data_IF_579832802778
#
_entry.id   IF_579832802778
#
_cell.length_a   1.000
_cell.length_b   1.000
_cell.length_c   1.000
_cell.angle_alpha   90.00
_cell.angle_beta   90.00
_cell.angle_gamma   90.00
#
_symmetry.space_group_name_H-M   'P 1'
#
loop_
_entity.id
_entity.type
_entity.pdbx_description
1 polymer ?
#
# COMPACT_ATOMS: atom_id res chain seq x y z
N UNK A 1 51.74 -56.25 23.93
CA UNK A 1 52.43 -55.11 24.55
C UNK A 1 53.22 -54.51 24.10
N UNK A 2 53.14 -53.64 24.92
CA UNK A 2 53.98 -52.32 24.53
C UNK A 2 52.86 -51.09 23.66
N UNK A 3 53.19 -49.85 23.66
CA UNK A 3 53.27 -49.12 25.31
C UNK A 3 52.62 -47.85 25.22
N UNK A 4 52.14 -47.08 25.72
CA UNK A 4 52.01 -45.75 26.41
C UNK A 4 52.89 -44.37 26.03
N UNK A 5 52.05 -43.68 25.71
CA UNK A 5 52.95 -42.49 25.78
C UNK A 5 51.49 -41.28 25.75
N UNK A 6 52.00 -40.82 27.02
CA UNK A 6 51.48 -39.42 27.87
C UNK A 6 52.13 -38.41 26.91
N UNK A 7 50.98 -37.39 26.72
CA UNK A 7 51.51 -35.48 26.92
C UNK A 7 50.71 -34.89 26.92
N UNK A 8 50.52 -33.71 27.88
CA UNK A 8 49.56 -32.74 28.08
C UNK A 8 48.89 -31.77 27.64
N UNK A 9 48.05 -30.94 27.63
CA UNK A 9 47.99 -29.50 27.23
C UNK A 9 48.06 -28.62 26.06
N UNK A 10 46.65 -28.16 25.95
CA UNK A 10 46.72 -26.91 25.26
C UNK A 10 45.15 -26.13 25.41
N UNK A 11 44.70 -25.51 26.05
CA UNK A 11 43.06 -24.37 26.22
C UNK A 11 43.69 -23.41 24.76
N UNK A 12 42.58 -23.55 24.07
CA UNK A 12 42.19 -22.18 23.20
C UNK A 12 40.80 -21.65 22.79
N UNK A 13 40.02 -21.05 23.88
CA UNK A 13 39.27 -19.82 22.56
C UNK A 13 37.89 -20.06 21.80
N UNK A 14 36.65 -20.30 22.15
CA UNK A 14 35.85 -19.97 20.96
C UNK A 14 36.10 -19.31 20.22
N UNK A 15 36.00 -18.76 18.74
CA UNK A 15 35.57 -17.69 18.03
C UNK A 15 34.22 -17.35 17.70
N UNK A 16 33.29 -16.39 19.02
CA UNK A 16 31.95 -15.99 18.62
C UNK A 16 31.60 -15.79 17.18
N UNK A 17 31.29 -16.62 16.42
CA UNK A 17 30.84 -16.48 14.77
C UNK A 17 29.93 -15.21 14.65
N UNK A 18 30.06 -13.89 14.83
CA UNK A 18 29.27 -13.35 14.42
C UNK A 18 28.55 -13.01 13.56
N UNK A 19 26.93 -13.53 13.58
CA UNK A 19 25.96 -13.72 12.67
C UNK A 19 25.83 -12.22 12.02
N UNK A 20 26.00 -11.89 10.76
CA UNK A 20 25.70 -10.85 9.78
C UNK A 20 24.70 -11.73 9.62
N UNK A 21 23.57 -10.92 9.92
CA UNK A 21 22.14 -11.50 9.41
C UNK A 21 21.95 -10.08 8.98
N UNK A 22 22.78 -9.80 7.63
CA UNK A 22 22.55 -8.68 6.38
C UNK A 22 21.26 -9.09 6.07
N UNK A 23 19.94 -8.15 6.49
CA UNK A 23 19.03 -8.56 6.40
C UNK A 23 19.00 -7.60 4.46
N UNK A 24 18.21 -8.62 3.59
CA UNK A 24 18.61 -7.93 2.18
C UNK A 24 17.83 -6.74 2.08
N UNK A 25 18.67 -5.11 1.77
CA UNK A 25 18.34 -4.16 1.21
C UNK A 25 17.40 -4.21 0.05
N UNK A 26 16.07 -4.70 -0.15
CA UNK A 26 15.21 -4.86 -1.07
C UNK A 26 15.43 -4.00 -2.06
N UNK A 27 16.19 -3.89 -3.22
CA UNK A 27 16.60 -3.17 -3.91
C UNK A 27 15.70 -2.95 -5.21
N UNK A 28 15.25 -1.37 -4.88
CA UNK A 28 13.79 -1.04 -5.71
C UNK A 28 14.05 -1.66 -7.23
N UNK A 29 13.53 -2.42 -7.97
CA UNK A 29 14.30 -2.41 -9.27
C UNK A 29 14.30 -1.34 -10.17
N UNK A 30 15.27 -1.31 -11.13
CA UNK A 30 15.25 -0.23 -12.33
C UNK A 30 14.13 0.64 -13.03
N UNK A 31 13.17 -0.15 -12.68
CA UNK A 31 11.99 -0.02 -13.23
C UNK A 31 10.91 1.13 -11.99
N UNK A 32 10.96 0.78 -10.94
CA UNK A 32 10.67 1.71 -10.36
C UNK A 32 11.27 3.05 -10.18
N UNK A 33 12.55 2.84 -10.14
CA UNK A 33 12.99 4.20 -10.05
C UNK A 33 12.65 5.26 -11.52
N UNK A 34 12.29 4.54 -12.37
CA UNK A 34 11.55 5.34 -13.87
C UNK A 34 10.58 6.11 -13.81
N UNK A 35 9.67 5.41 -12.76
CA UNK A 35 8.09 5.88 -12.69
C UNK A 35 8.21 7.22 -11.46
N UNK A 36 9.37 7.29 -11.01
CA UNK A 36 9.64 8.29 -9.86
C UNK A 36 10.31 9.11 -10.81
N UNK A 37 10.54 9.58 -11.88
CA UNK A 37 11.42 10.91 -12.76
C UNK A 37 10.88 11.92 -12.52
N UNK A 38 9.08 11.85 -12.32
CA UNK A 38 8.32 13.69 -12.35
C UNK A 38 8.13 13.77 -11.33
N UNK A 39 8.38 13.10 -10.25
CA UNK A 39 8.02 12.98 -8.87
C UNK A 39 9.34 14.23 -8.31
N UNK A 40 9.04 15.08 -7.38
CA UNK A 40 10.08 16.82 -7.15
C UNK A 40 11.19 15.73 -6.30
N UNK A 41 12.23 16.74 -6.32
CA UNK A 41 13.85 15.78 -5.89
C UNK A 41 13.34 15.46 -4.16
N UNK A 42 12.98 16.04 -3.51
CA UNK A 42 13.01 16.41 -2.03
C UNK A 42 11.99 14.71 -1.87
N UNK A 43 10.96 14.35 -2.68
CA UNK A 43 10.21 13.49 -2.27
C UNK A 43 10.00 12.44 -3.82
N UNK A 44 11.63 11.86 -4.45
CA UNK A 44 11.59 10.98 -4.90
C UNK A 44 12.89 10.01 -4.41
N UNK A 45 13.09 10.24 -3.16
CA UNK A 45 13.47 9.02 -2.04
C UNK A 45 12.29 8.16 -1.75
N UNK A 46 11.26 8.69 -1.10
CA UNK A 46 10.27 8.21 -0.89
C UNK A 46 9.28 7.41 -1.88
N UNK A 47 9.05 8.25 -3.03
CA UNK A 47 8.68 7.45 -4.35
C UNK A 47 9.26 6.21 -4.26
N UNK A 48 10.62 6.09 -4.68
CA UNK A 48 11.34 5.16 -4.83
C UNK A 48 11.44 3.90 -3.77
N UNK A 49 11.39 4.35 -2.25
CA UNK A 49 11.21 3.21 -1.33
C UNK A 49 9.58 2.59 -1.39
N UNK A 50 8.81 3.75 -1.53
CA UNK A 50 7.26 2.70 -1.77
C UNK A 50 6.52 2.31 -2.83
N UNK A 51 7.44 2.42 -3.67
CA UNK A 51 6.64 1.85 -5.30
C UNK A 51 7.66 0.21 -5.21
N UNK A 52 9.10 0.37 -4.51
CA UNK A 52 10.08 -0.93 -4.19
C UNK A 52 9.36 -1.55 -3.23
N UNK A 53 8.34 -0.98 -2.38
CA UNK A 53 7.80 -1.97 -1.25
C UNK A 53 6.20 -2.53 -1.58
N UNK A 54 5.36 -1.21 -2.56
CA UNK A 54 4.57 -1.94 -3.37
C UNK A 54 4.69 -3.10 -4.28
N UNK A 55 5.95 -3.07 -4.94
CA UNK A 55 6.35 -4.22 -5.80
C UNK A 55 6.75 -5.51 -5.22
N UNK A 56 7.50 -5.09 -3.86
CA UNK A 56 7.58 -6.57 -2.86
C UNK A 56 6.25 -7.04 -2.37
N UNK A 57 4.95 -6.79 -2.17
CA UNK A 57 3.85 -6.71 -1.78
C UNK A 57 3.34 -7.45 -3.00
N UNK A 58 3.53 -6.82 -3.87
CA UNK A 58 2.24 -7.48 -5.23
C UNK A 58 3.14 -9.40 -5.17
N UNK A 59 4.68 -9.10 -5.23
CA UNK A 59 5.01 -10.08 -5.35
C UNK A 59 4.86 -11.54 -4.03
N UNK A 60 4.21 -10.67 -3.24
CA UNK A 60 4.08 -11.92 -1.68
C UNK A 60 2.76 -11.92 -2.01
N UNK A 61 2.04 -11.60 -2.95
CA UNK A 61 1.11 -11.77 -3.09
C UNK A 61 -0.51 -11.00 -2.03
N UNK A 62 0.56 -9.84 -1.70
CA UNK A 62 0.07 -9.20 0.13
C UNK A 62 -1.35 -7.82 -1.01
N UNK A 63 -1.17 -7.99 -1.99
CA UNK A 63 -2.28 -6.30 -3.02
C UNK A 63 -3.25 -7.25 -2.91
N UNK A 64 -4.49 -6.98 -2.08
CA UNK A 64 -6.26 -7.68 -2.21
C UNK A 64 -6.58 -6.86 -2.47
N UNK A 65 -7.64 -6.99 -3.51
CA UNK A 65 -8.90 -6.34 -3.40
C UNK A 65 -10.04 -6.96 -2.97
N UNK A 66 -11.03 -5.90 -2.64
CA UNK A 66 -12.50 -6.92 -2.47
C UNK A 66 -13.44 -7.02 -3.84
N UNK A 67 -14.56 -7.17 -3.56
CA UNK A 67 -15.46 -7.39 -4.81
C UNK A 67 -16.12 -6.10 -4.54
N UNK A 68 -16.67 -5.80 -6.13
CA UNK A 68 -17.36 -4.51 -6.20
C UNK A 68 -18.68 -4.55 -5.12
N UNK A 69 -19.37 -5.77 -5.15
CA UNK A 69 -20.18 -4.64 -4.26
C UNK A 69 -19.81 -4.52 -2.95
N UNK A 70 -18.91 -4.99 -2.14
CA UNK A 70 -17.68 -4.42 -1.25
C UNK A 70 -17.62 -2.73 -1.38
N UNK A 71 -17.00 -2.54 -2.11
CA UNK A 71 -16.61 -1.41 -2.76
C UNK A 71 -18.29 -0.66 -3.08
N UNK A 72 -19.26 -1.03 -3.32
CA UNK A 72 -20.25 -0.33 -3.56
C UNK A 72 -21.24 -0.16 -2.08
N UNK A 73 -21.24 -0.99 -1.56
CA UNK A 73 -21.91 -0.69 -0.01
C UNK A 73 -20.51 -0.21 0.73
N UNK A 74 -19.33 -0.01 0.65
CA UNK A 74 -18.58 1.04 1.67
C UNK A 74 -18.81 2.53 1.02
N UNK A 75 -19.19 2.80 -0.11
CA UNK A 75 -19.54 3.90 -1.09
C UNK A 75 -20.47 4.57 -0.61
N UNK A 76 -22.10 3.54 -0.28
CA UNK A 76 -23.07 3.98 0.05
C UNK A 76 -23.17 4.08 1.76
N UNK A 77 -22.25 3.21 2.81
CA UNK A 77 -22.39 3.52 3.77
C UNK A 77 -21.47 5.14 3.92
N UNK A 78 -20.80 5.58 3.52
CA UNK A 78 -20.68 7.24 3.53
C UNK A 78 -21.47 8.11 3.82
N UNK A 79 -23.01 8.02 3.31
CA UNK A 79 -23.93 8.81 3.09
C UNK A 79 -24.48 8.45 4.32
N UNK A 80 -24.31 7.80 5.61
CA UNK A 80 -24.82 7.50 6.96
C UNK A 80 -25.07 8.76 7.92
N UNK A 81 -23.76 9.14 7.44
CA UNK A 81 -23.64 10.48 8.36
C UNK A 81 -24.66 11.92 8.15
N UNK A 82 -24.98 11.86 7.05
CA UNK A 82 -26.56 12.61 6.71
C UNK A 82 -27.69 12.31 7.60
N UNK A 83 -27.91 13.62 8.04
CA UNK A 83 -29.62 13.34 8.94
C UNK A 83 -30.37 13.44 8.51
N UNK A 84 -30.29 14.86 7.48
CA UNK A 84 -31.72 14.89 6.77
C UNK A 84 -31.82 14.08 5.33
N UNK A 85 -33.29 13.45 5.87
CA UNK A 85 -33.33 12.37 4.44
C UNK A 85 -33.09 12.59 3.07
N UNK A 86 -33.32 14.29 2.84
CA UNK A 86 -33.10 14.56 1.15
C UNK A 86 -31.75 14.60 0.87
N UNK A 87 -30.78 15.06 2.21
CA UNK A 87 -29.21 15.09 1.86
C UNK A 87 -28.73 13.62 1.65
N UNK A 88 -29.56 12.89 2.39
CA UNK A 88 -28.62 11.35 2.47
C UNK A 88 -29.21 10.78 0.96
N UNK A 89 -30.42 10.96 0.34
CA UNK A 89 -30.73 10.77 -0.94
C UNK A 89 -29.76 11.25 -1.93
N UNK A 90 -30.07 12.62 -1.98
CA UNK A 90 -28.87 13.27 -2.90
C UNK A 90 -27.12 12.76 -2.88
N UNK A 91 -26.57 12.33 -1.43
CA UNK A 91 -25.16 11.43 -1.78
C UNK A 91 -25.65 10.21 -2.24
N UNK A 92 -26.61 9.43 -1.99
CA UNK A 92 -26.36 7.84 -2.77
C UNK A 92 -26.90 8.46 -4.18
N UNK A 93 -27.48 9.14 -4.79
CA UNK A 93 -27.76 9.75 -5.89
C UNK A 93 -26.24 9.57 -6.93
N UNK A 94 -25.70 10.67 -6.17
CA UNK A 94 -24.34 10.95 -6.78
C UNK A 94 -23.10 9.66 -6.29
N UNK A 95 -23.33 8.68 -5.62
CA UNK A 95 -22.78 7.39 -5.45
C UNK A 95 -23.35 6.60 -6.44
N UNK A 96 -24.37 6.60 -6.89
CA UNK A 96 -24.90 5.71 -8.52
C UNK A 96 -24.38 5.96 -9.38
N UNK A 97 -24.84 5.24 -10.79
CA UNK A 97 -25.08 5.26 -11.29
C UNK A 97 -24.77 6.04 -12.63
N UNK A 98 -25.85 7.08 -12.45
CA UNK A 98 -26.21 7.93 -13.13
C UNK A 98 -25.35 9.62 -12.34
N UNK A 99 -24.68 9.47 -11.90
CA UNK A 99 -23.51 10.83 -11.35
C UNK A 99 -22.32 10.70 -12.80
N UNK A 100 -22.15 12.07 -12.93
CA UNK A 100 -21.34 12.23 -13.57
C UNK A 100 -19.82 12.54 -13.14
N UNK A 101 -18.91 12.02 -13.76
CA UNK A 101 -17.24 12.04 -12.62
C UNK A 101 -16.83 13.15 -13.53
N UNK A 102 -15.69 13.24 -13.17
CA UNK A 102 -15.02 14.47 -13.24
C UNK A 102 -13.32 14.53 -12.22
N UNK A 103 -12.40 14.77 -12.53
CA UNK A 103 -10.75 15.14 -12.15
C UNK A 103 -10.31 13.29 -12.40
N UNK A 104 -9.55 13.38 -11.08
CA UNK A 104 -8.31 11.94 -11.43
C UNK A 104 -7.70 12.09 -9.80
N UNK A 105 -7.28 10.98 -9.49
CA UNK A 105 -6.38 10.54 -8.51
C UNK A 105 -5.42 11.44 -8.50
N UNK A 106 -4.62 11.38 -9.18
CA UNK A 106 -3.29 12.59 -9.68
C UNK A 106 -3.68 13.62 -9.25
N UNK A 107 -5.01 14.37 -10.16
CA UNK A 107 -5.67 15.60 -9.97
C UNK A 107 -6.21 16.09 -8.76
N UNK A 108 -5.45 15.29 -7.73
CA UNK A 108 -6.79 15.64 -5.86
C UNK A 108 -7.75 15.04 -6.34
N UNK A 109 -8.64 14.57 -7.07
CA UNK A 109 -9.79 13.81 -6.56
C UNK A 109 -10.42 13.41 -7.82
N UNK A 110 -11.54 12.92 -7.17
CA UNK A 110 -12.83 12.97 -8.42
C UNK A 110 -13.91 13.33 -7.97
N UNK A 111 -14.59 14.24 -8.06
CA UNK A 111 -15.74 14.98 -8.08
C UNK A 111 -17.11 13.93 -9.14
N UNK A 112 -18.20 14.12 -7.90
CA UNK A 112 -19.50 13.24 -8.62
C UNK A 112 -20.56 14.30 -8.61
N UNK A 113 -21.22 14.41 -9.90
CA UNK A 113 -21.93 15.44 -9.85
C UNK A 113 -23.14 14.34 -10.05
N UNK A 114 -24.96 14.91 -9.78
CA UNK A 114 -26.08 14.47 -10.34
C UNK A 114 -26.53 15.87 -10.34
N UNK A 115 -27.58 15.79 -10.97
CA UNK A 115 -28.77 17.22 -11.55
C UNK A 115 -30.42 16.79 -10.83
N UNK A 116 -30.71 17.04 -10.81
CA UNK A 116 -32.24 17.16 -10.02
C UNK A 116 -33.20 18.01 -10.51
N UNK A 117 -34.22 17.86 -10.79
CA UNK A 117 -35.09 18.56 -11.19
C UNK A 117 -36.40 18.16 -10.39
N UNK A 118 -37.32 19.19 -10.16
CA UNK A 118 -38.75 18.98 -9.19
C UNK A 118 -39.06 20.65 -9.55
N UNK A 119 -40.61 19.86 -9.58
CA UNK A 119 -41.85 21.15 -9.85
C UNK A 119 -42.13 21.18 -8.10
N UNK A 120 -42.50 22.66 -7.76
CA UNK A 120 -42.29 23.45 -6.52
C UNK A 120 -44.15 23.24 -6.61
N UNK A 121 -44.97 22.70 -6.15
CA UNK A 121 -46.18 22.87 -5.75
C UNK A 121 -46.54 24.30 -5.11
#
# INVERSE_FOLDING_TARGET
MLSSRFSLLASATLPLAVLLYGVPAHAATANAAASCASVPAESRAACVREVGAAAQAARAGQLTSDDAATYERNALARCSVFKNPQDKSDCIKRMGPRASLSGSVEGGGILRQETDTYIVK
#
